data_IF_101767483244
#
_entry.id   IF_101767483244
#
_cell.length_a   1.000
_cell.length_b   1.000
_cell.length_c   1.000
_cell.angle_alpha   90.00
_cell.angle_beta   90.00
_cell.angle_gamma   90.00
#
_symmetry.space_group_name_H-M   'P 1'
#
loop_
_entity.id
_entity.type
_entity.pdbx_description
1 polymer ?
#
# COMPACT_ATOMS: atom_id res chain seq x y z
N UNK A 1 10.91 68.70 -30.89
CA UNK A 1 9.81 68.80 -29.98
C UNK A 1 8.84 67.48 -30.06
N UNK A 2 9.04 66.69 -29.50
CA UNK A 2 8.19 65.06 -29.42
C UNK A 2 6.92 65.27 -29.29
N UNK A 3 5.93 64.46 -29.96
CA UNK A 3 4.81 64.58 -29.81
C UNK A 3 4.39 63.88 -28.58
N UNK A 4 3.37 64.37 -27.86
CA UNK A 4 3.34 63.54 -26.49
C UNK A 4 2.39 62.54 -26.54
N UNK A 5 2.08 62.19 -27.65
CA UNK A 5 1.44 60.34 -27.80
C UNK A 5 2.35 59.25 -28.19
N UNK A 6 3.60 59.57 -28.57
CA UNK A 6 4.56 58.76 -28.73
C UNK A 6 5.45 58.72 -27.25
N UNK A 7 5.90 59.00 -26.38
CA UNK A 7 5.39 58.75 -25.02
C UNK A 7 4.68 58.13 -24.59
N UNK A 8 3.68 58.21 -24.79
CA UNK A 8 2.43 57.43 -23.91
C UNK A 8 2.37 56.06 -24.64
N UNK A 9 2.64 55.84 -26.16
CA UNK A 9 2.63 54.10 -26.00
C UNK A 9 4.27 53.53 -25.64
N UNK A 10 5.17 53.97 -25.14
CA UNK A 10 6.52 53.44 -24.85
C UNK A 10 5.91 53.20 -23.21
N UNK A 11 5.41 54.21 -22.74
CA UNK A 11 5.01 53.70 -21.14
C UNK A 11 4.12 52.68 -21.08
N UNK A 12 3.17 52.88 -22.14
CA UNK A 12 2.36 50.99 -21.79
C UNK A 12 2.53 49.54 -22.09
N UNK A 13 3.96 50.23 -23.32
CA UNK A 13 4.72 48.74 -23.67
C UNK A 13 5.50 48.30 -22.12
N UNK A 14 6.07 49.29 -21.71
CA UNK A 14 6.58 48.74 -20.41
C UNK A 14 5.95 48.15 -19.29
N UNK A 15 4.65 48.73 -18.89
CA UNK A 15 3.56 48.03 -18.00
C UNK A 15 3.43 46.71 -18.95
N UNK A 16 3.43 46.69 -19.89
CA UNK A 16 3.17 44.65 -20.53
C UNK A 16 4.29 44.26 -20.13
N UNK A 17 5.29 44.28 -20.02
CA UNK A 17 6.98 43.74 -19.90
C UNK A 17 7.09 43.41 -18.27
N UNK A 18 6.34 44.34 -17.71
CA UNK A 18 6.60 44.36 -16.28
C UNK A 18 5.35 43.18 -15.87
N UNK A 19 4.43 43.43 -16.10
CA UNK A 19 3.07 42.04 -16.02
C UNK A 19 3.96 40.66 -16.22
N UNK A 20 4.23 40.95 -17.91
CA UNK A 20 4.70 39.52 -18.20
C UNK A 20 6.27 38.67 -17.36
N UNK A 21 6.87 39.54 -16.34
CA UNK A 21 7.66 39.21 -15.79
C UNK A 21 7.42 38.75 -14.32
N UNK A 22 6.05 39.44 -13.81
CA UNK A 22 5.52 38.88 -12.69
C UNK A 22 5.17 37.23 -13.12
N UNK A 23 4.12 37.14 -13.63
CA UNK A 23 3.54 36.25 -14.51
C UNK A 23 4.79 34.49 -14.70
N UNK A 24 5.90 34.85 -15.26
CA UNK A 24 6.72 34.46 -14.88
C UNK A 24 7.41 33.62 -13.44
N UNK A 25 7.63 34.43 -12.89
CA UNK A 25 7.99 34.42 -11.82
C UNK A 25 7.02 33.76 -10.76
N UNK A 26 5.62 34.13 -10.80
CA UNK A 26 4.86 32.93 -10.20
C UNK A 26 4.88 31.52 -10.81
N UNK A 27 5.05 31.28 -11.98
CA UNK A 27 5.17 29.98 -13.08
C UNK A 27 6.54 29.60 -12.45
N UNK A 28 6.96 29.93 -11.92
CA UNK A 28 8.72 29.70 -11.40
C UNK A 28 8.39 28.76 -9.97
N UNK A 29 7.50 29.36 -9.04
CA UNK A 29 7.05 29.27 -7.96
C UNK A 29 6.33 28.00 -7.84
N UNK A 30 5.35 27.85 -8.82
CA UNK A 30 4.52 26.57 -8.90
C UNK A 30 5.21 25.48 -9.14
N UNK A 31 6.18 25.72 -10.04
CA UNK A 31 7.36 24.24 -10.32
C UNK A 31 8.12 24.12 -9.51
N UNK A 32 8.40 24.43 -8.06
CA UNK A 32 8.87 23.77 -7.02
C UNK A 32 8.00 23.25 -6.12
N UNK A 33 6.51 23.49 -6.72
CA UNK A 33 5.36 22.90 -5.21
C UNK A 33 5.19 21.54 -6.30
N UNK A 34 5.96 21.06 -6.78
CA UNK A 34 5.29 19.99 -8.08
C UNK A 34 6.57 18.87 -7.42
N UNK A 35 7.12 18.94 -7.11
CA UNK A 35 8.32 17.56 -6.63
C UNK A 35 7.75 16.43 -5.70
N UNK A 36 6.40 16.91 -5.24
CA UNK A 36 5.63 15.91 -4.42
C UNK A 36 4.57 14.65 -5.15
N UNK A 37 5.04 14.05 -5.70
CA UNK A 37 4.14 12.70 -6.43
C UNK A 37 3.86 12.84 -8.37
N UNK A 38 4.33 11.97 -8.62
CA UNK A 38 3.21 10.77 -8.83
C UNK A 38 3.81 9.54 -8.94
N UNK A 39 2.35 8.72 -9.46
CA UNK A 39 2.51 7.34 -9.78
C UNK A 39 1.88 6.07 -9.03
N UNK A 40 1.02 5.92 -8.80
CA UNK A 40 0.32 4.54 -8.21
C UNK A 40 -1.32 4.26 -8.87
N UNK A 41 -0.11 4.09 -10.20
CA UNK A 41 -1.55 3.73 -11.28
C UNK A 41 -1.67 2.21 -12.02
N UNK A 42 -0.41 1.66 -11.90
CA UNK A 42 0.08 0.69 -12.70
C UNK A 42 -0.03 -0.22 -11.34
N UNK A 43 0.33 -0.04 -10.15
CA UNK A 43 0.38 -1.24 -9.11
C UNK A 43 -1.33 -2.21 -8.47
N UNK A 44 -2.30 -1.27 -9.47
CA UNK A 44 -4.17 -1.62 -8.92
C UNK A 44 -4.36 -2.72 -9.67
N UNK A 45 -3.73 -2.63 -10.86
CA UNK A 45 -3.99 -4.07 -11.81
C UNK A 45 -3.97 -5.27 -11.04
N UNK A 46 -2.23 -5.37 -10.97
CA UNK A 46 -1.79 -6.67 -10.36
C UNK A 46 -1.86 -6.84 -8.60
N UNK A 47 -2.89 -5.79 -7.77
CA UNK A 47 -3.36 -6.38 -6.78
C UNK A 47 -4.55 -7.13 -6.69
N UNK A 48 -5.73 -6.50 -7.54
CA UNK A 48 -6.89 -7.25 -8.05
C UNK A 48 -6.52 -8.75 -8.48
N UNK A 49 -5.72 -8.66 -9.03
CA UNK A 49 -5.60 -10.14 -9.61
C UNK A 49 -4.62 -11.22 -8.25
N UNK A 50 -4.43 -10.46 -7.26
CA UNK A 50 -3.94 -11.36 -6.19
C UNK A 50 -5.00 -11.85 -5.05
N UNK A 51 -6.21 -10.51 -5.22
CA UNK A 51 -7.37 -11.00 -4.32
C UNK A 51 -8.20 -11.74 -4.79
N UNK A 52 -8.46 -12.10 -6.42
CA UNK A 52 -9.36 -12.93 -6.83
C UNK A 52 -8.78 -14.74 -6.53
N UNK A 53 -7.40 -14.69 -6.70
CA UNK A 53 -6.78 -16.09 -6.11
C UNK A 53 -6.58 -16.47 -4.98
N UNK A 54 -7.37 -15.86 -3.39
CA UNK A 54 -7.27 -15.92 -2.31
C UNK A 54 -8.41 -15.90 -2.20
N UNK A 55 -9.93 -15.93 -3.12
CA UNK A 55 -10.88 -16.46 -2.64
C UNK A 55 -11.28 -18.06 -3.06
N UNK A 56 -10.12 -18.76 -3.82
CA UNK A 56 -10.42 -19.91 -4.04
C UNK A 56 -10.00 -20.68 -3.37
N UNK A 57 -9.39 -20.27 -1.97
CA UNK A 57 -9.41 -21.66 -0.87
C UNK A 57 -10.21 -22.35 -0.91
N UNK A 58 -10.09 -24.07 -0.91
CA UNK A 58 -11.35 -25.03 -0.85
C UNK A 58 -11.64 -25.29 0.15
N UNK A 59 -12.92 -24.43 0.53
CA UNK A 59 -13.62 -25.15 2.15
C UNK A 59 -13.16 -26.32 2.35
N UNK A 60 -11.84 -26.41 3.64
CA UNK A 60 -11.30 -27.37 4.59
C UNK A 60 -12.58 -27.43 5.41
N UNK A 61 -14.29 -27.65 5.05
CA UNK A 61 -15.77 -27.89 6.40
C UNK A 61 -15.93 -29.18 6.13
N UNK A 62 -15.63 -30.05 5.00
CA UNK A 62 -15.92 -31.38 5.13
C UNK A 62 -14.93 -32.21 5.69
N UNK A 63 -14.16 -32.26 5.85
CA UNK A 63 -12.99 -33.21 6.52
C UNK A 63 -13.27 -33.43 8.08
N UNK A 64 -13.88 -32.74 8.65
CA UNK A 64 -14.38 -33.10 10.02
C UNK A 64 -15.24 -33.70 10.42
N UNK A 65 -16.56 -33.67 9.36
CA UNK A 65 -17.77 -34.11 9.13
C UNK A 65 -17.28 -35.92 8.96
N UNK A 66 -16.11 -36.70 7.79
CA UNK A 66 -16.09 -37.40 7.64
C UNK A 66 -15.51 -38.20 8.70
N UNK A 67 -14.62 -37.47 9.44
CA UNK A 67 -13.69 -38.14 10.34
C UNK A 67 -14.90 -38.30 11.84
N UNK A 68 -15.39 -37.61 12.15
CA UNK A 68 -16.54 -37.80 13.37
C UNK A 68 -17.47 -39.27 12.22
N UNK A 69 -18.28 -38.81 11.72
CA UNK A 69 -18.93 -40.33 10.97
C UNK A 69 -18.11 -41.19 11.12
N UNK A 70 -17.16 -41.91 10.53
CA UNK A 70 -16.43 -42.85 10.81
C UNK A 70 -15.82 -43.20 12.27
N UNK A 71 -16.06 -42.35 13.50
CA UNK A 71 -16.06 -42.71 14.45
C UNK A 71 -17.51 -43.04 15.21
N UNK A 72 -18.47 -42.29 14.56
CA UNK A 72 -19.31 -42.82 15.16
C UNK A 72 -20.01 -44.27 14.46
N UNK A 73 -19.51 -44.67 13.40
CA UNK A 73 -19.59 -46.10 13.08
C UNK A 73 -19.07 -46.82 13.81
N UNK A 74 -17.73 -46.93 14.24
CA UNK A 74 -16.98 -48.14 15.24
C UNK A 74 -17.48 -47.60 16.63
N UNK A 75 -18.35 -46.83 17.07
CA UNK A 75 -18.53 -46.63 18.48
C UNK A 75 -20.14 -47.67 18.56
N UNK A 76 -20.76 -47.55 17.03
CA UNK A 76 -22.38 -48.12 16.68
C UNK A 76 -21.86 -49.84 16.58
N UNK A 77 -20.76 -50.03 15.58
CA UNK A 77 -20.43 -51.47 15.98
C UNK A 77 -19.62 -52.12 16.68
N UNK A 78 -19.16 -51.72 17.74
CA UNK A 78 -18.57 -51.78 19.48
C UNK A 78 -20.06 -51.90 20.22
N UNK A 79 -20.92 -51.36 19.66
CA UNK A 79 -22.61 -51.48 20.83
C UNK A 79 -23.25 -52.59 20.25
N UNK A 80 -22.80 -53.39 19.11
CA UNK A 80 -23.86 -54.80 18.67
C UNK A 80 -22.84 -55.18 19.06
N UNK A 81 -21.88 -55.52 19.50
CA UNK A 81 -21.29 -57.11 19.44
C UNK A 81 -21.14 -57.37 21.13
N UNK A 82 -21.67 -56.38 21.55
CA UNK A 82 -21.77 -56.81 23.39
C UNK A 82 -22.91 -57.18 24.01
N UNK A 83 -23.46 -57.50 23.06
CA UNK A 83 -24.92 -58.28 23.28
C UNK A 83 -24.95 -59.81 22.65
N UNK A 84 -24.21 -60.85 22.96
CA UNK A 84 -24.13 -62.26 22.72
C UNK A 84 -24.11 -62.91 24.38
N UNK A 85 -25.27 -62.85 24.75
CA UNK A 85 -25.73 -63.18 25.50
C UNK A 85 -25.38 -64.07 26.54
N UNK A 86 -24.79 -64.00 27.53
CA UNK A 86 -24.24 -64.70 29.11
C UNK A 86 -25.20 -65.58 29.29
N UNK A 87 -25.59 -66.78 28.62
CA UNK A 87 -26.69 -67.53 29.05
C UNK A 87 -26.38 -69.24 28.24
N UNK A 88 -25.67 -70.39 29.48
CA UNK A 88 -25.94 -71.47 29.13
C UNK A 88 -24.07 -72.20 29.03
N UNK A 89 -24.28 -72.67 30.25
CA UNK A 89 -22.72 -73.45 30.72
C UNK A 89 -22.53 -74.31 29.65
N UNK A 90 -21.63 -74.26 29.30
CA UNK A 90 -20.94 -75.60 28.39
C UNK A 90 -19.76 -74.44 27.71
N UNK A 91 -18.68 -75.07 27.91
CA UNK A 91 -16.93 -75.11 27.92
C UNK A 91 -16.82 -73.77 27.53
N UNK A 92 -16.24 -72.82 29.04
CA UNK A 92 -15.83 -71.64 29.03
C UNK A 92 -14.40 -72.00 28.53
N UNK A 93 -13.49 -72.46 28.10
CA UNK A 93 -12.67 -71.96 26.79
C UNK A 93 -12.82 -72.01 25.73
N UNK A 94 -14.02 -72.44 24.89
CA UNK A 94 -14.45 -71.68 23.59
C UNK A 94 -14.60 -70.61 23.43
N UNK A 95 -15.86 -69.46 24.82
CA UNK A 95 -16.03 -68.97 24.85
C UNK A 95 -14.62 -67.43 25.05
N UNK A 96 -13.56 -68.30 25.78
CA UNK A 96 -12.39 -67.47 25.97
C UNK A 96 -11.60 -67.22 24.28
N UNK A 97 -11.61 -68.31 23.57
CA UNK A 97 -11.44 -68.40 22.49
C UNK A 97 -11.91 -67.39 21.38
N UNK A 98 -13.20 -67.23 21.19
CA UNK A 98 -13.78 -66.26 20.59
C UNK A 98 -13.76 -65.05 20.84
N UNK A 99 -13.45 -64.81 21.93
CA UNK A 99 -12.81 -63.40 22.38
C UNK A 99 -11.54 -62.89 22.17
N UNK A 100 -10.73 -63.97 22.07
CA UNK A 100 -9.21 -63.52 21.95
C UNK A 100 -9.22 -63.12 20.56
N UNK A 101 -10.07 -63.91 19.15
CA UNK A 101 -9.82 -63.73 18.30
C UNK A 101 -10.66 -62.44 17.86
N UNK A 102 -12.13 -62.44 18.11
CA UNK A 102 -12.57 -60.57 18.54
C UNK A 102 -11.41 -59.69 18.87
N UNK A 103 -10.56 -59.95 19.64
CA UNK A 103 -9.59 -59.04 20.08
C UNK A 103 -8.29 -58.64 18.91
N UNK A 104 -8.32 -60.28 18.58
CA UNK A 104 -7.01 -60.01 16.95
C UNK A 104 -7.62 -59.18 15.98
N UNK A 105 -8.67 -59.59 15.80
CA UNK A 105 -9.50 -58.81 14.76
C UNK A 105 -9.37 -57.02 14.83
N UNK A 106 -9.84 -57.19 16.58
CA UNK A 106 -9.83 -55.47 16.06
C UNK A 106 -8.59 -54.82 16.09
N UNK A 107 -7.71 -55.71 17.14
CA UNK A 107 -6.10 -55.09 17.13
C UNK A 107 -5.83 -55.09 15.44
N UNK A 108 -6.07 -55.58 14.69
CA UNK A 108 -5.94 -55.68 13.19
C UNK A 108 -6.33 -54.51 12.61
N UNK A 109 -7.57 -54.33 12.79
CA UNK A 109 -8.42 -53.10 12.76
C UNK A 109 -7.60 -51.43 12.95
N UNK A 110 -7.45 -51.80 13.90
CA UNK A 110 -6.90 -50.81 14.18
C UNK A 110 -5.43 -50.21 14.23
N UNK A 111 -4.82 -51.36 14.01
CA UNK A 111 -3.56 -51.14 12.75
C UNK A 111 -3.61 -50.84 11.50
N UNK A 112 -4.41 -50.62 10.84
CA UNK A 112 -4.87 -50.40 9.90
C UNK A 112 -5.50 -49.21 9.46
N UNK A 113 -6.14 -49.01 10.21
CA UNK A 113 -6.46 -47.40 10.71
C UNK A 113 -5.78 -46.53 10.88
N UNK A 114 -4.58 -46.83 11.81
CA UNK A 114 -3.24 -46.23 12.65
C UNK A 114 -2.71 -45.98 10.60
N UNK A 115 -2.30 -47.17 10.24
CA UNK A 115 -1.54 -46.87 8.86
C UNK A 115 -2.15 -46.26 7.70
N UNK A 116 -3.61 -46.29 7.64
CA UNK A 116 -4.29 -45.48 7.02
C UNK A 116 -4.17 -43.78 7.39
N UNK A 117 -4.52 -43.49 8.36
CA UNK A 117 -4.24 -42.58 9.05
C UNK A 117 -2.88 -41.82 8.99
N UNK A 118 -1.69 -42.64 8.71
CA UNK A 118 -0.39 -42.13 8.60
C UNK A 118 0.12 -42.08 7.38
N UNK A 119 -0.50 -42.48 6.15
CA UNK A 119 -0.48 -41.90 4.94
C UNK A 119 -1.47 -40.73 4.29
N UNK A 120 -2.57 -40.63 4.87
CA UNK A 120 -3.10 -39.25 4.68
C UNK A 120 -2.01 -38.32 5.75
N UNK A 121 -1.81 -38.50 6.32
CA UNK A 121 -1.01 -37.15 7.02
C UNK A 121 0.45 -36.67 6.28
N UNK A 122 0.59 -38.10 6.05
CA UNK A 122 1.80 -37.78 4.57
C UNK A 122 1.25 -36.79 3.20
N UNK A 123 0.51 -37.64 2.74
CA UNK A 123 -0.24 -36.97 2.20
C UNK A 123 -0.60 -35.47 1.99
N UNK A 124 -1.81 -34.86 3.08
CA UNK A 124 -1.37 -33.62 3.39
C UNK A 124 0.01 -32.96 3.82
N UNK A 125 1.23 -33.39 4.96
CA UNK A 125 2.33 -32.90 4.39
C UNK A 125 3.12 -32.36 3.23
N UNK A 126 2.86 -33.18 2.33
CA UNK A 126 2.97 -33.31 1.13
C UNK A 126 2.10 -32.40 0.14
N UNK A 127 0.94 -31.96 0.55
CA UNK A 127 0.54 -31.45 -0.17
C UNK A 127 0.67 -29.43 0.27
N UNK A 128 0.74 -29.48 1.49
CA UNK A 128 1.15 -27.98 2.03
C UNK A 128 2.77 -28.07 1.78
N UNK A 129 3.61 -29.13 1.54
CA UNK A 129 5.08 -28.49 1.24
C UNK A 129 4.61 -27.67 -0.50
N UNK A 130 4.00 -28.39 -0.99
CA UNK A 130 3.63 -28.23 -2.69
C UNK A 130 3.38 -26.41 -2.39
N UNK A 131 2.19 -26.69 -1.53
CA UNK A 131 1.48 -25.34 -1.69
C UNK A 131 2.44 -23.71 -1.45
N UNK A 132 3.25 -24.69 -0.08
CA UNK A 132 4.38 -23.52 0.59
C UNK A 132 5.34 -23.40 -0.69
N UNK A 133 5.84 -24.13 -1.58
CA UNK A 133 6.69 -24.03 -2.61
C UNK A 133 5.49 -22.86 -3.45
N UNK A 134 4.83 -22.70 -3.72
CA UNK A 134 4.05 -22.21 -4.88
C UNK A 134 3.89 -21.00 -4.42
N UNK A 135 3.53 -20.80 -2.99
CA UNK A 135 3.40 -19.73 -2.32
C UNK A 135 5.19 -18.51 -2.11
N UNK A 136 5.79 -19.15 -1.91
CA UNK A 136 7.20 -19.05 -1.89
C UNK A 136 7.73 -18.62 -3.21
N UNK A 137 7.15 -19.02 -4.36
CA UNK A 137 7.79 -18.53 -5.59
C UNK A 137 6.63 -17.80 -6.11
N UNK A 138 5.14 -17.46 -5.70
CA UNK A 138 4.53 -16.57 -5.93
C UNK A 138 4.77 -15.12 -5.15
N UNK A 139 5.49 -15.23 -4.00
CA UNK A 139 6.35 -14.00 -3.11
C UNK A 139 7.67 -13.56 -4.04
N UNK A 140 8.48 -14.71 -4.27
CA UNK A 140 9.43 -14.46 -5.06
C UNK A 140 9.76 -13.34 -6.85
N UNK A 141 8.19 -13.75 -6.93
CA UNK A 141 7.78 -13.34 -8.81
C UNK A 141 7.06 -11.84 -8.85
N UNK A 142 6.58 -11.91 -7.45
CA UNK A 142 5.62 -10.39 -7.14
C UNK A 142 7.61 -9.09 -6.87
N UNK A 143 8.33 -9.74 -5.72
CA UNK A 143 9.71 -9.25 -4.89
C UNK A 143 10.54 -9.08 -6.41
N UNK A 144 10.54 -9.78 -6.96
CA UNK A 144 11.01 -9.83 -8.84
C UNK A 144 10.41 -8.06 -9.27
N UNK A 145 8.80 -8.43 -9.38
CA UNK A 145 8.55 -7.54 -10.64
C UNK A 145 8.67 -6.08 -9.92
N UNK A 146 8.17 -5.96 -8.63
CA UNK A 146 8.73 -4.34 -7.68
C UNK A 146 10.17 -4.31 -7.74
N UNK A 147 11.01 -5.05 -7.91
CA UNK A 147 12.86 -4.62 -8.31
C UNK A 147 12.61 -4.15 -9.63
N UNK A 148 12.25 -4.73 -10.25
CA UNK A 148 12.11 -4.10 -11.71
C UNK A 148 11.21 -2.59 -12.16
N UNK A 149 10.12 -2.78 -11.73
CA UNK A 149 9.52 -1.51 -11.63
C UNK A 149 10.17 -0.05 -10.78
N UNK A 150 10.91 -0.47 -9.71
CA UNK A 150 11.95 0.66 -8.87
C UNK A 150 12.43 1.00 -9.72
N UNK A 151 13.45 0.11 -10.08
CA UNK A 151 14.75 0.03 -11.42
C UNK A 151 14.08 0.80 -12.61
N UNK A 152 13.00 0.46 -13.07
CA UNK A 152 12.40 1.26 -14.06
C UNK A 152 12.32 2.45 -13.71
N UNK A 153 11.41 3.36 -12.74
CA UNK A 153 11.13 3.85 -12.36
C UNK A 153 12.72 5.19 -11.93
N UNK A 154 13.46 4.42 -11.42
CA UNK A 154 14.77 5.03 -11.40
C UNK A 154 15.51 5.64 -12.83
N UNK A 155 15.28 4.74 -13.90
CA UNK A 155 15.81 4.74 -15.45
C UNK A 155 15.44 6.45 -15.42
N UNK A 156 13.92 5.96 -15.65
CA UNK A 156 13.33 6.89 -16.31
C UNK A 156 13.30 8.74 -15.69
N UNK A 157 13.36 8.43 -14.09
CA UNK A 157 14.09 9.64 -13.70
C UNK A 157 15.30 10.50 -14.05
N UNK A 158 16.28 9.32 -13.76
CA UNK A 158 17.68 9.70 -14.77
C UNK A 158 17.95 10.34 -16.08
N UNK A 159 16.83 9.80 -16.81
CA UNK A 159 15.94 10.46 -18.07
C UNK A 159 15.96 12.00 -18.28
N UNK A 160 14.72 12.25 -17.14
CA UNK A 160 13.85 12.94 -16.82
C UNK A 160 14.81 14.37 -16.61
N UNK A 161 16.02 14.27 -15.72
CA UNK A 161 17.19 14.92 -15.05
C UNK A 161 17.75 15.55 -16.42
N UNK A 162 18.10 14.05 -16.85
CA UNK A 162 19.56 14.36 -18.15
C UNK A 162 18.83 15.28 -18.99
N UNK A 163 17.54 15.48 -19.42
CA UNK A 163 16.63 16.34 -20.21
C UNK A 163 16.98 17.67 -19.63
N UNK A 164 16.31 17.56 -18.38
CA UNK A 164 16.06 18.86 -17.83
C UNK A 164 17.05 19.49 -17.84
N UNK A 165 18.15 18.74 -17.52
CA UNK A 165 19.42 19.23 -17.20
C UNK A 165 20.28 19.91 -19.43
N UNK A 166 19.88 19.10 -19.91
CA UNK A 166 19.96 19.42 -21.23
C UNK A 166 19.11 20.67 -21.96
N UNK A 167 17.68 20.76 -21.47
CA UNK A 167 16.98 21.76 -21.55
C UNK A 167 17.59 23.41 -20.87
N UNK A 168 18.17 23.10 -19.60
CA UNK A 168 18.91 24.24 -18.85
C UNK A 168 20.07 24.95 -20.29
N UNK A 169 20.81 24.10 -20.16
CA UNK A 169 22.34 24.00 -21.10
C UNK A 169 22.14 24.93 -22.67
N UNK A 170 20.54 24.27 -23.27
CA UNK A 170 20.32 25.23 -24.33
C UNK A 170 19.73 26.52 -23.68
N UNK A 171 18.83 26.84 -22.74
CA UNK A 171 18.24 28.23 -22.40
C UNK A 171 19.90 29.30 -21.80
N UNK A 172 20.30 28.36 -21.35
CA UNK A 172 21.59 29.70 -21.08
C UNK A 172 22.25 29.80 -22.57
N UNK A 173 22.29 29.16 -23.86
CA UNK A 173 22.99 29.04 -24.34
C UNK A 173 22.28 30.47 -25.63
N UNK A 174 21.27 29.96 -25.29
CA UNK A 174 20.12 31.14 -26.37
C UNK A 174 19.92 32.36 -25.09
N UNK A 175 20.41 32.47 -24.15
CA UNK A 175 20.10 33.42 -23.38
C UNK A 175 21.31 34.58 -23.50
N UNK A 176 22.63 33.93 -23.92
CA UNK A 176 24.14 34.25 -24.72
C UNK A 176 24.25 34.81 -25.87
N UNK A 177 23.17 34.32 -26.59
CA UNK A 177 23.61 34.98 -28.02
C UNK A 177 22.05 35.66 -27.77
N UNK A 178 21.08 36.30 -27.11
CA UNK A 178 20.26 36.75 -27.18
C UNK A 178 21.11 38.33 -26.40
N UNK A 179 21.78 38.15 -25.85
CA UNK A 179 22.91 39.05 -24.59
C UNK A 179 23.98 39.91 -26.02
N UNK A 180 24.34 38.43 -26.50
CA UNK A 180 25.22 39.14 -27.96
C UNK A 180 24.30 40.12 -28.85
N UNK A 181 23.14 39.44 -29.31
CA UNK A 181 22.58 40.24 -30.13
C UNK A 181 22.04 41.61 -30.04
N UNK A 182 21.68 41.60 -28.91
CA UNK A 182 21.35 42.82 -27.95
C UNK A 182 22.51 43.97 -27.71
N UNK A 183 23.47 43.58 -27.44
CA UNK A 183 25.07 44.14 -27.56
C UNK A 183 25.68 45.04 -29.18
N UNK A 184 25.02 43.65 -29.89
CA UNK A 184 25.50 44.20 -31.14
C UNK A 184 24.63 45.37 -31.60
N UNK A 185 23.30 45.00 -31.53
CA UNK A 185 22.31 45.99 -31.94
C UNK A 185 22.08 47.38 -30.84
N UNK A 186 22.55 47.21 -29.88
CA UNK A 186 23.16 48.40 -28.88
C UNK A 186 24.19 49.51 -29.47
N UNK A 187 25.19 48.62 -30.21
CA UNK A 187 26.63 49.12 -30.91
C UNK A 187 25.93 49.57 -32.14
N UNK A 188 25.64 48.90 -33.06
CA UNK A 188 24.91 49.67 -34.27
C UNK A 188 24.26 50.72 -34.45
N UNK A 189 23.06 50.58 -33.52
CA UNK A 189 22.35 51.94 -33.53
C UNK A 189 22.90 53.13 -32.74
N UNK A 190 24.02 52.75 -31.82
CA UNK A 190 24.61 53.97 -31.25
C UNK A 190 25.56 54.59 -32.57
N UNK A 191 26.28 53.55 -33.50
CA UNK A 191 27.17 53.95 -34.48
C UNK A 191 26.73 54.78 -35.21
N UNK A 192 24.92 54.49 -35.81
CA UNK A 192 24.29 54.93 -36.68
C UNK A 192 23.78 56.59 -36.39
N UNK A 193 23.79 56.40 -35.17
CA UNK A 193 22.86 58.01 -34.29
C UNK A 193 24.24 58.56 -34.19
N UNK A 194 25.41 58.06 -33.95
CA UNK A 194 26.67 59.38 -34.23
C UNK A 194 26.69 59.48 -35.74
N UNK A 195 26.98 58.94 -36.41
CA UNK A 195 26.64 58.63 -37.89
C UNK A 195 25.94 59.58 -38.05
N UNK A 196 24.79 59.80 -37.95
CA UNK A 196 23.48 60.70 -38.16
C UNK A 196 23.52 62.07 -37.85
N UNK A 197 24.15 61.91 -36.18
CA UNK A 197 24.50 63.43 -35.74
C UNK A 197 25.42 63.93 -36.47
N UNK A 198 26.44 63.44 -37.03
CA UNK A 198 27.78 63.71 -37.37
C UNK A 198 27.39 64.39 -39.14
N UNK A 199 26.30 63.54 -39.70
CA UNK A 199 25.84 63.96 -41.09
C UNK A 199 24.97 65.29 -40.61
N UNK A 200 24.22 65.18 -39.85
CA UNK A 200 23.41 66.25 -39.88
C UNK A 200 24.46 67.59 -39.40
N UNK A 201 25.27 67.32 -38.28
CA UNK A 201 25.95 68.77 -38.03
C UNK A 201 26.58 69.00 -38.86
N UNK A 202 27.65 67.86 -39.89
CA UNK A 202 27.88 68.72 -41.19
C UNK A 202 27.28 69.27 -41.69
N UNK A 203 25.75 68.91 -42.18
CA UNK A 203 24.55 69.59 -43.17
C UNK A 203 24.22 70.96 -42.35
N UNK A 204 23.96 71.09 -41.29
CA UNK A 204 23.42 72.49 -40.66
C UNK A 204 24.56 73.38 -40.58
N UNK A 205 25.93 73.21 -41.12
CA UNK A 205 26.79 74.19 -41.50
C UNK A 205 26.85 74.74 -42.83
N UNK A 206 25.73 73.85 -43.59
CA UNK A 206 25.92 74.04 -45.29
C UNK A 206 24.38 74.40 -45.55
N UNK A 207 23.48 75.18 -45.01
CA UNK A 207 22.09 75.81 -45.62
C UNK A 207 21.57 75.15 -45.57
N UNK A 208 20.15 76.28 -45.01
CA UNK A 208 18.86 76.45 -45.69
C UNK A 208 17.64 75.36 -46.12
N UNK A 209 16.45 75.48 -44.95
CA UNK A 209 14.76 74.73 -45.63
C UNK A 209 14.92 74.99 -47.12
N UNK A 210 15.11 73.22 -46.65
CA UNK A 210 13.93 72.91 -47.45
C UNK A 210 14.01 71.14 -47.78
N UNK A 211 13.06 70.87 -47.19
CA UNK A 211 13.17 68.76 -47.36
C UNK A 211 13.22 67.97 -49.05
N UNK A 212 14.73 67.35 -49.21
CA UNK A 212 14.29 66.95 -50.71
C UNK A 212 13.58 65.91 -50.95
N UNK A 213 12.91 65.99 -52.00
CA UNK A 213 11.75 64.84 -52.36
C UNK A 213 12.21 63.74 -52.76
N UNK A 214 13.22 63.04 -52.68
CA UNK A 214 13.78 61.71 -52.07
C UNK A 214 13.61 61.24 -51.19
N UNK A 215 13.71 62.28 -50.07
CA UNK A 215 13.46 61.88 -48.21
C UNK A 215 12.07 61.34 -47.95
N UNK A 216 10.98 61.95 -48.87
CA UNK A 216 9.73 61.63 -48.75
C UNK A 216 9.13 60.75 -49.28
N UNK A 217 9.71 60.06 -50.05
CA UNK A 217 9.89 58.98 -50.94
C UNK A 217 9.91 58.01 -49.89
N UNK A 218 11.38 57.65 -49.38
CA UNK A 218 12.05 57.10 -48.57
C UNK A 218 11.08 57.18 -46.99
N UNK A 219 10.50 58.27 -46.28
CA UNK A 219 10.02 58.25 -45.63
C UNK A 219 8.38 57.52 -45.52
N UNK A 220 7.84 57.21 -46.99
CA UNK A 220 6.70 56.79 -47.16
C UNK A 220 6.96 55.32 -47.27
N UNK A 221 7.80 54.94 -47.40
CA UNK A 221 8.33 53.90 -48.18
C UNK A 221 8.55 53.11 -46.56
N UNK A 222 9.29 53.35 -45.45
CA UNK A 222 9.83 53.42 -44.24
C UNK A 222 8.17 53.40 -43.41
N UNK A 223 7.19 53.99 -43.86
CA UNK A 223 6.08 54.06 -42.96
C UNK A 223 5.25 53.05 -43.32
N UNK A 224 5.20 52.71 -44.54
CA UNK A 224 4.27 51.62 -45.24
C UNK A 224 5.02 49.95 -44.56
N UNK A 225 6.18 50.18 -44.66
CA UNK A 225 7.15 49.16 -44.07
C UNK A 225 6.72 48.81 -42.67
N UNK A 226 6.88 49.54 -41.50
CA UNK A 226 6.49 49.66 -40.36
C UNK A 226 5.24 49.88 -40.29
N UNK A 227 4.50 50.11 -40.72
CA UNK A 227 2.66 49.71 -41.18
C UNK A 227 2.64 48.31 -41.14
N UNK A 228 3.24 47.51 -41.75
CA UNK A 228 3.28 46.17 -42.38
C UNK A 228 3.89 45.03 -41.50
N UNK A 229 5.00 45.48 -40.76
CA UNK A 229 5.65 45.13 -39.67
C UNK A 229 4.58 45.17 -38.38
N UNK A 230 4.12 46.26 -38.51
CA UNK A 230 3.37 45.86 -37.09
C UNK A 230 1.91 45.31 -37.24
N UNK A 231 1.63 45.37 -38.37
CA UNK A 231 0.39 44.27 -38.37
C UNK A 231 0.64 43.29 -38.74
N UNK A 232 1.36 42.80 -39.19
CA UNK A 232 2.32 41.10 -38.47
C UNK A 232 2.42 40.97 -36.90
N UNK A 233 3.56 41.55 -36.45
CA UNK A 233 3.63 41.77 -35.07
C UNK A 233 2.00 41.30 -34.16
N UNK A 234 1.11 42.35 -34.36
CA UNK A 234 -0.38 42.28 -34.02
C UNK A 234 -1.20 40.80 -34.48
N UNK A 235 -0.50 40.10 -35.88
CA UNK A 235 -1.17 39.15 -36.10
C UNK A 235 -0.52 38.18 -35.24
N UNK A 236 0.74 37.89 -34.98
CA UNK A 236 1.86 37.25 -34.05
C UNK A 236 0.94 37.28 -33.15
N UNK A 237 0.88 38.58 -32.16
CA UNK A 237 0.42 38.40 -30.72
C UNK A 237 -0.94 37.96 -30.39
N UNK A 238 -2.14 38.36 -31.54
CA UNK A 238 -3.21 37.29 -31.50
C UNK A 238 -3.18 36.10 -31.61
N UNK A 239 -2.13 35.43 -32.60
CA UNK A 239 -1.81 34.17 -32.71
C UNK A 239 -1.76 33.66 -30.70
N UNK A 240 -0.36 34.34 -30.67
CA UNK A 240 -0.20 33.64 -29.48
C UNK A 240 -1.46 33.72 -28.27
N UNK A 241 -2.42 34.73 -28.20
CA UNK A 241 -3.23 34.89 -27.16
C UNK A 241 -4.11 33.71 -27.65
N UNK A 242 -4.19 33.45 -28.84
CA UNK A 242 -5.68 32.01 -28.65
C UNK A 242 -5.09 31.22 -28.36
N UNK A 243 -3.25 30.62 -28.71
CA UNK A 243 -2.77 29.90 -28.25
C UNK A 243 -2.55 29.31 -26.95
N UNK A 244 -2.24 30.56 -25.77
CA UNK A 244 -2.59 30.63 -24.42
C UNK A 244 -3.86 30.35 -23.68
N UNK A 245 -4.72 30.59 -24.77
CA UNK A 245 -6.12 30.80 -24.01
C UNK A 245 -6.53 29.06 -24.14
N UNK A 246 -6.22 28.54 -25.37
CA UNK A 246 -6.37 26.82 -25.41
C UNK A 246 -5.23 26.29 -24.69
N UNK A 247 -4.40 26.49 -24.13
CA UNK A 247 -3.71 26.24 -23.07
C UNK A 247 -4.10 26.53 -21.77
N UNK A 248 -4.92 27.49 -21.53
CA UNK A 248 -5.31 27.92 -19.96
C UNK A 248 -6.83 27.00 -20.05
N UNK A 249 -7.22 26.55 -20.87
CA UNK A 249 -8.19 26.08 -21.03
C UNK A 249 -8.00 24.04 -20.81
N UNK A 250 -6.91 23.76 -21.70
CA UNK A 250 -6.29 22.42 -21.22
C UNK A 250 -5.92 22.43 -19.76
N UNK A 251 -4.91 23.46 -19.16
CA UNK A 251 -5.03 23.08 -17.80
C UNK A 251 -6.22 23.46 -17.13
N UNK A 252 -7.16 24.02 -17.02
CA UNK A 252 -8.25 24.61 -16.39
C UNK A 252 -9.13 22.46 -16.94
N UNK A 253 -8.84 21.69 -17.59
CA UNK A 253 -9.22 21.04 -17.71
C UNK A 253 -8.63 19.67 -16.62
N UNK A 254 -7.14 19.31 -17.14
CA UNK A 254 -6.29 18.82 -16.10
C UNK A 254 -6.36 19.23 -14.47
N UNK A 255 -6.69 20.45 -14.14
CA UNK A 255 -6.56 20.66 -12.66
C UNK A 255 -8.08 20.11 -12.42
N UNK A 256 -9.56 20.08 -12.94
CA UNK A 256 -10.63 19.40 -13.00
C UNK A 256 -10.13 18.16 -12.57
N UNK A 257 -9.68 17.13 -13.54
CA UNK A 257 -9.19 15.90 -13.24
C UNK A 257 -8.31 15.19 -12.02
N UNK A 258 -7.36 16.11 -11.35
CA UNK A 258 -6.91 16.15 -10.68
C UNK A 258 -7.52 16.55 -9.15
N UNK A 259 -8.37 17.26 -9.56
CA UNK A 259 -9.82 17.50 -7.84
C UNK A 259 -10.31 16.13 -8.04
N UNK A 260 -10.50 15.36 -9.18
CA UNK A 260 -11.84 13.99 -9.26
C UNK A 260 -10.78 13.15 -8.52
N UNK A 261 -9.74 12.90 -9.23
CA UNK A 261 -8.56 11.60 -8.27
C UNK A 261 -8.12 12.18 -7.29
N UNK A 262 -8.12 13.51 -6.37
CA UNK A 262 -7.71 13.67 -5.45
C UNK A 262 -9.26 13.39 -4.20
N UNK A 263 -10.26 13.20 -4.75
CA UNK A 263 -11.00 13.20 -4.06
C UNK A 263 -11.39 11.52 -4.34
N UNK A 264 -11.32 10.55 -5.43
CA UNK A 264 -11.68 9.52 -5.67
C UNK A 264 -10.08 8.73 -4.42
N UNK A 265 -9.13 9.55 -4.28
CA UNK A 265 -8.54 8.99 -2.86
C UNK A 265 -8.61 8.96 -2.00
N UNK A 266 -9.00 10.47 -1.61
CA UNK A 266 -9.58 10.43 0.03
C UNK A 266 -10.59 9.38 0.12
N UNK A 267 -11.52 9.19 -0.51
CA UNK A 267 -12.18 8.23 -0.83
C UNK A 267 -11.87 6.75 -0.76
N UNK A 268 -10.56 6.74 -1.50
CA UNK A 268 -10.25 5.19 -0.89
C UNK A 268 -8.98 4.72 0.14
N UNK A 269 -8.76 6.22 0.90
CA UNK A 269 -7.91 6.00 1.83
C UNK A 269 -9.12 6.01 3.39
N UNK A 270 -10.18 6.39 2.65
CA UNK A 270 -11.18 6.46 3.93
C UNK A 270 -11.52 4.51 4.07
N UNK A 271 -11.66 4.03 3.01
CA UNK A 271 -12.41 2.94 2.41
C UNK A 271 -11.35 2.00 3.35
N UNK A 272 -10.00 2.13 3.22
CA UNK A 272 -8.49 1.37 3.65
C UNK A 272 -8.70 1.47 5.18
N UNK A 273 -8.96 2.68 5.66
CA UNK A 273 -9.20 2.83 6.75
C UNK A 273 -10.09 2.45 7.81
N UNK A 274 -11.21 2.32 7.40
CA UNK A 274 -12.29 1.59 7.72
C UNK A 274 -11.99 -0.10 7.42
N UNK A 275 -11.90 -0.77 6.84
CA UNK A 275 -11.44 -2.16 6.43
C UNK A 275 -10.21 -2.28 7.65
N UNK A 276 -9.06 -1.26 7.53
CA UNK A 276 -8.21 -1.56 9.02
C UNK A 276 -9.01 -1.85 9.91
N UNK A 277 -9.70 -0.97 10.64
CA UNK A 277 -10.61 -0.79 11.94
C UNK A 277 -11.35 -2.16 11.81
N UNK A 278 -12.00 -2.50 10.79
CA UNK A 278 -13.06 -3.54 10.68
C UNK A 278 -12.13 -4.76 11.40
N UNK A 279 -11.02 -5.26 10.52
CA UNK A 279 -10.11 -6.31 11.09
C UNK A 279 -9.86 -6.44 12.37
N UNK A 280 -9.40 -5.12 13.05
CA UNK A 280 -9.03 -5.06 14.39
C UNK A 280 -10.13 -5.02 15.28
N UNK A 281 -11.09 -4.87 15.30
CA UNK A 281 -12.58 -5.13 15.92
C UNK A 281 -12.72 -6.89 15.83
N UNK A 282 -12.15 -7.27 14.67
CA UNK A 282 -12.72 -8.87 14.49
C UNK A 282 -11.57 -9.56 15.24
N UNK A 283 -10.33 -9.19 15.25
CA UNK A 283 -9.33 -9.57 15.95
C UNK A 283 -9.61 -9.65 17.31
N UNK A 284 -9.67 -8.27 18.24
CA UNK A 284 -10.29 -8.02 19.53
C UNK A 284 -11.45 -8.99 19.40
N UNK A 285 -12.52 -9.27 18.98
CA UNK A 285 -13.91 -9.75 19.56
C UNK A 285 -13.23 -11.73 19.30
N UNK A 286 -12.57 -11.75 18.36
CA UNK A 286 -11.38 -13.41 18.35
C UNK A 286 -11.18 -13.46 19.49
N UNK A 287 -10.05 -12.45 19.78
CA UNK A 287 -9.30 -13.13 21.30
C UNK A 287 -10.36 -12.77 22.38
N UNK A 288 -10.86 -12.17 22.70
CA UNK A 288 -11.96 -11.89 23.90
C UNK A 288 -12.42 -13.13 23.63
N UNK A 289 -13.53 -13.82 22.94
CA UNK A 289 -13.95 -14.68 22.47
C UNK A 289 -13.25 -16.12 23.48
N UNK A 290 -11.80 -16.04 22.74
CA UNK A 290 -10.73 -16.87 23.23
C UNK A 290 -10.71 -16.79 24.35
N UNK A 291 -10.50 -15.33 25.07
CA UNK A 291 -10.36 -15.63 26.50
C UNK A 291 -11.57 -16.05 27.35
N UNK A 292 -12.54 -15.82 27.21
CA UNK A 292 -13.86 -16.14 27.45
C UNK A 292 -13.79 -17.56 28.17
N UNK A 293 -13.18 -18.37 26.54
CA UNK A 293 -13.39 -19.94 26.68
C UNK A 293 -12.50 -20.27 27.27
N UNK A 294 -11.46 -19.98 27.72
CA UNK A 294 -10.43 -19.92 28.52
C UNK A 294 -10.90 -19.94 29.80
N UNK A 295 -11.33 -18.66 30.49
CA UNK A 295 -11.90 -18.59 31.88
C UNK A 295 -12.85 -18.95 31.94
N UNK A 296 -13.76 -19.62 31.14
CA UNK A 296 -14.74 -20.43 31.69
C UNK A 296 -13.95 -21.89 31.51
N UNK A 297 -13.41 -22.31 30.93
CA UNK A 297 -12.40 -24.10 31.00
C UNK A 297 -11.86 -24.03 32.08
N UNK A 298 -11.09 -23.03 32.55
CA UNK A 298 -10.03 -22.85 33.78
C UNK A 298 -11.13 -23.27 34.69
N UNK A 299 -12.43 -22.62 35.10
CA UNK A 299 -12.85 -22.19 36.02
C UNK A 299 -13.75 -23.41 36.17
N UNK A 300 -14.20 -24.00 35.35
CA UNK A 300 -14.63 -25.32 35.31
C UNK A 300 -13.84 -26.80 35.70
N UNK A 301 -12.29 -26.14 34.87
CA UNK A 301 -11.02 -27.14 35.55
C UNK A 301 -10.73 -27.45 37.18
N UNK A 302 -11.24 -25.95 37.73
CA UNK A 302 -10.77 -25.92 39.16
C UNK A 302 -11.73 -26.25 40.06
N UNK A 303 -12.91 -26.11 39.45
CA UNK A 303 -14.23 -26.53 40.32
C UNK A 303 -14.05 -28.38 40.60
N UNK A 304 -13.77 -29.01 39.47
CA UNK A 304 -13.62 -30.71 39.57
C UNK A 304 -12.57 -30.94 40.21
N UNK A 305 -11.37 -29.89 40.10
CA UNK A 305 -10.23 -30.26 40.71
C UNK A 305 -10.67 -30.72 41.96
N UNK A 306 -11.33 -29.18 42.70
CA UNK A 306 -10.95 -28.82 43.88
C UNK A 306 -12.30 -30.46 44.68
N UNK A 307 -12.90 -30.62 43.89
CA UNK A 307 -14.21 -31.69 44.31
C UNK A 307 -13.23 -33.38 44.22
N UNK A 308 -12.32 -33.41 43.31
CA UNK A 308 -11.45 -34.54 43.30
C UNK A 308 -10.58 -34.88 44.77
N UNK A 309 -9.98 -33.45 45.07
CA UNK A 309 -8.89 -32.73 46.00
C UNK A 309 -10.06 -33.35 47.24
N UNK A 310 -11.26 -32.79 47.64
CA UNK A 310 -12.37 -33.24 48.70
C UNK A 310 -12.30 -34.68 48.54
N UNK A 311 -12.38 -35.29 48.31
CA UNK A 311 -12.49 -36.64 48.12
C UNK A 311 -11.60 -37.41 48.63
N UNK A 312 -10.19 -36.82 47.57
CA UNK A 312 -8.70 -37.56 48.11
C UNK A 312 -8.85 -37.27 49.59
N UNK A 313 -8.51 -36.21 50.10
CA UNK A 313 -8.51 -35.23 51.50
C UNK A 313 -9.62 -36.54 52.78
N UNK A 314 -10.57 -36.49 52.35
CA UNK A 314 -11.24 -37.27 52.77
C UNK A 314 -11.10 -38.78 53.03
N UNK A 315 -10.57 -39.68 52.05
CA UNK A 315 -10.12 -41.03 51.80
C UNK A 315 -8.86 -40.92 52.75
N UNK A 316 -7.95 -40.11 52.43
CA UNK A 316 -6.79 -39.63 52.90
C UNK A 316 -6.85 -40.26 54.67
N UNK A 317 -7.47 -39.42 54.96
CA UNK A 317 -7.70 -38.66 56.44
C UNK A 317 -8.02 -39.59 57.51
N UNK A 318 -8.96 -40.37 56.90
CA UNK A 318 -10.41 -41.91 57.67
C UNK A 318 -10.64 -41.10 59.13
N UNK A 319 -11.11 -39.96 59.02
CA UNK A 319 -11.43 -38.86 60.26
C UNK A 319 -12.22 -39.75 61.49
N UNK A 320 -11.50 -40.04 62.05
CA UNK A 320 -12.43 -40.50 63.48
C UNK A 320 -13.42 -38.60 64.74
N UNK A 321 -12.95 -37.66 64.09
CA UNK A 321 -13.13 -36.97 65.08
C UNK A 321 -13.17 -35.19 64.34
N UNK A 322 -13.65 -34.05 64.80
CA UNK A 322 -14.38 -33.63 64.03
C UNK A 322 -13.07 -32.38 63.84
N UNK A 323 -12.05 -31.93 64.26
CA UNK A 323 -11.35 -31.30 64.06
C UNK A 323 -10.08 -31.45 62.55
N UNK A 324 -10.11 -32.90 61.86
CA UNK A 324 -9.19 -32.59 61.20
C UNK A 324 -10.79 -32.72 60.11
N UNK A 325 -12.02 -33.07 59.88
CA UNK A 325 -13.16 -32.57 58.84
C UNK A 325 -12.91 -31.25 58.13
N UNK A 326 -12.67 -30.10 59.48
CA UNK A 326 -12.39 -28.62 58.73
C UNK A 326 -11.48 -28.32 58.57
N UNK A 327 -10.28 -28.90 58.44
CA UNK A 327 -8.73 -28.85 57.91
C UNK A 327 -9.06 -29.54 56.37
N UNK A 328 -10.28 -30.77 56.53
CA UNK A 328 -9.94 -31.41 54.84
C UNK A 328 -10.73 -30.30 54.08
N UNK A 329 -11.52 -29.34 54.59
CA UNK A 329 -12.38 -28.92 53.64
C UNK A 329 -11.56 -28.02 53.47
N UNK A 330 -10.96 -27.29 54.17
CA UNK A 330 -9.99 -25.71 53.83
C UNK A 330 -8.43 -25.79 52.98
N UNK A 331 -7.83 -27.35 53.14
CA UNK A 331 -7.11 -27.17 52.41
C UNK A 331 -6.91 -27.09 50.75
N UNK A 332 -8.39 -28.24 50.02
CA UNK A 332 -8.61 -27.75 48.74
C UNK A 332 -8.35 -26.59 48.37
N UNK A 333 -9.38 -25.60 49.38
CA UNK A 333 -9.37 -24.36 48.89
C UNK A 333 -8.62 -23.34 48.57
N UNK A 334 -7.49 -23.41 49.93
CA UNK A 334 -6.40 -22.67 49.71
C UNK A 334 -5.49 -23.13 48.86
N UNK A 335 -5.42 -24.69 48.31
CA UNK A 335 -4.62 -24.99 47.32
C UNK A 335 -4.99 -24.52 46.20
N UNK A 336 -6.16 -24.16 45.42
CA UNK A 336 -6.96 -24.06 44.25
C UNK A 336 -7.14 -22.29 44.31
N UNK A 337 -6.73 -21.73 45.49
CA UNK A 337 -6.28 -20.35 45.49
C UNK A 337 -5.14 -19.90 44.76
N UNK A 338 -4.20 -20.49 45.23
CA UNK A 338 -2.58 -20.66 45.14
C UNK A 338 -2.62 -20.85 43.60
N UNK A 339 -2.84 -21.93 42.96
CA UNK A 339 -3.43 -22.56 41.68
C UNK A 339 -3.76 -20.87 40.84
N UNK A 340 -4.68 -20.63 41.19
CA UNK A 340 -5.62 -19.62 40.76
C UNK A 340 -4.74 -17.97 40.47
N UNK A 341 -4.01 -17.75 41.89
CA UNK A 341 -3.09 -16.37 41.93
C UNK A 341 -1.55 -16.92 40.88
N UNK A 342 -1.09 -18.00 40.65
CA UNK A 342 0.12 -18.33 40.39
C UNK A 342 -0.52 -18.60 38.31
N UNK A 343 -1.67 -18.88 38.31
CA UNK A 343 -2.20 -18.90 36.40
C UNK A 343 -2.51 -17.38 35.72
N UNK A 344 -3.08 -16.56 37.39
CA UNK A 344 -3.45 -14.88 36.81
C UNK A 344 -1.94 -14.48 37.02
N UNK A 345 -0.94 -15.01 37.43
CA UNK A 345 0.09 -14.11 38.03
C UNK A 345 0.50 -13.70 35.86
N UNK A 346 0.89 -11.97 35.73
CA UNK A 346 1.82 -11.61 34.58
C UNK A 346 2.79 -12.33 33.69
N UNK A 347 4.19 -13.20 34.51
CA UNK A 347 4.55 -13.75 33.56
C UNK A 347 4.61 -14.87 33.12
N UNK A 348 3.34 -15.60 33.34
CA UNK A 348 2.88 -17.03 32.90
C UNK A 348 2.01 -16.55 31.38
N UNK A 349 1.91 -15.71 31.68
CA UNK A 349 0.68 -14.91 30.26
C UNK A 349 1.94 -13.98 29.18
N UNK A 350 2.93 -13.75 29.60
CA UNK A 350 3.92 -13.13 28.99
C UNK A 350 4.87 -13.80 28.22
N UNK A 351 5.05 -15.41 29.06
CA UNK A 351 5.89 -16.08 28.45
C UNK A 351 5.28 -16.86 27.60
N UNK A 352 3.84 -17.44 27.64
CA UNK A 352 3.26 -18.40 27.19
C UNK A 352 2.69 -17.12 25.51
N UNK A 353 2.36 -15.65 25.63
CA UNK A 353 2.17 -14.48 24.40
C UNK A 353 4.06 -14.85 23.38
N UNK A 354 5.09 -14.86 24.12
CA UNK A 354 6.44 -14.88 23.69
C UNK A 354 6.16 -16.24 23.05
N UNK A 355 5.88 -17.79 23.42
CA UNK A 355 5.95 -18.30 22.88
C UNK A 355 4.81 -18.76 22.17
N UNK A 356 4.10 -17.92 21.67
CA UNK A 356 2.81 -18.04 20.55
C UNK A 356 3.19 -17.01 19.47
N UNK A 357 3.90 -15.80 20.08
CA UNK A 357 4.45 -14.86 19.11
C UNK A 357 5.89 -15.16 18.43
N UNK A 358 7.06 -16.16 18.69
CA UNK A 358 8.10 -16.60 18.44
C UNK A 358 7.62 -16.89 17.39
N UNK A 359 8.22 -16.63 16.13
CA UNK A 359 8.30 -16.87 14.35
C UNK A 359 9.07 -18.49 14.88
N UNK A 360 8.53 -19.58 14.40
CA UNK A 360 8.82 -20.82 14.72
C UNK A 360 9.94 -20.32 13.05
N UNK A 361 11.19 -20.10 13.68
CA UNK A 361 12.48 -20.89 12.49
C UNK A 361 11.96 -21.94 11.91
N UNK A 362 11.77 -22.64 11.21
CA UNK A 362 11.95 -23.74 10.27
C UNK A 362 13.46 -23.83 10.25
N UNK A 363 13.80 -25.12 10.51
CA UNK A 363 15.15 -25.79 10.11
C UNK A 363 15.21 -26.11 8.35
N UNK A 364 15.51 -25.15 8.37
CA UNK A 364 16.44 -25.49 6.83
C UNK A 364 16.53 -26.78 6.78
N UNK A 365 15.91 -27.99 6.10
CA UNK A 365 17.22 -29.30 6.01
C UNK A 365 17.08 -29.27 4.56
#
# INVERSE_FOLDING_TARGET
MFSPEEVSQTTEELGAILQTTEVLKVISQTTETLEAGPQTTEALEVISQTTEALERLPHTFEYHSASNEHQQQIVQQTQKDVLLSLGGESTTDTLAWRQIDLLREGNRHLLAAVDELRVELQQLHTEKSTLQSGFDNDVAIIHRGHQQEIAHYQAHLLELMEERNHLQEEYVSLEQRYQAFSQSFTARVDMEVQRQLCELATITDLSSTEIPAPLQIFVKAVEVKAKAEGDRFLAEALRLKREVGRMAEILGHERQQLDEERQRLMKFQQSVSDQAALRQKVLETRSRSRWQTITVLTSVGLLALLVILQFACLGLFHASLAAPVTLAILAPIVFCVLIALILASPPFQFARHVKESAPRKKKIR
#
